data_IF_641506979394
#
_entry.id   IF_641506979394
#
_cell.length_a   1.000
_cell.length_b   1.000
_cell.length_c   1.000
_cell.angle_alpha   90.00
_cell.angle_beta   90.00
_cell.angle_gamma   90.00
#
_symmetry.space_group_name_H-M   'P 1'
#
loop_
_entity.id
_entity.type
_entity.pdbx_description
1 polymer ?
#
# COMPACT_ATOMS: atom_id res chain seq x y z
N UNK A 1 -6.22 -9.14 -25.75
CA UNK A 1 -7.65 -9.69 -24.83
C UNK A 1 -7.90 -8.82 -23.63
N UNK A 2 -7.28 -7.83 -23.01
CA UNK A 2 -7.86 -6.91 -22.08
C UNK A 2 -8.64 -5.99 -23.16
N UNK A 3 -7.95 -5.27 -23.86
CA UNK A 3 -8.22 -4.24 -24.57
C UNK A 3 -9.27 -4.33 -25.52
N UNK A 4 -9.19 -5.82 -26.00
CA UNK A 4 -10.39 -6.42 -26.98
C UNK A 4 -11.41 -6.92 -26.20
N UNK A 5 -11.53 -7.13 -25.17
CA UNK A 5 -12.78 -7.21 -24.17
C UNK A 5 -12.94 -5.54 -23.60
N UNK A 6 -12.54 -4.98 -23.95
CA UNK A 6 -13.13 -3.38 -23.01
C UNK A 6 -12.79 -3.37 -21.62
N UNK A 7 -12.06 -4.12 -20.98
CA UNK A 7 -11.73 -4.43 -19.67
C UNK A 7 -10.11 -3.76 -19.29
N UNK A 8 -9.92 -3.04 -17.93
CA UNK A 8 -8.32 -2.77 -17.81
C UNK A 8 -8.43 -3.17 -16.18
N UNK A 9 -7.60 -3.82 -16.52
CA UNK A 9 -6.98 -4.57 -14.20
C UNK A 9 -5.62 -4.35 -14.21
N UNK A 10 -5.12 -4.34 -12.96
CA UNK A 10 -4.03 -4.26 -12.72
C UNK A 10 -3.45 -6.08 -13.62
N UNK A 11 -2.03 -5.93 -13.33
CA UNK A 11 -1.49 -7.18 -13.61
C UNK A 11 -0.90 -7.43 -12.82
N UNK A 12 -0.16 -8.44 -12.38
CA UNK A 12 0.70 -9.22 -11.64
C UNK A 12 1.89 -9.99 -12.55
N UNK A 13 2.76 -9.31 -12.39
CA UNK A 13 3.95 -10.65 -12.76
C UNK A 13 4.83 -11.49 -12.11
N UNK A 14 4.18 -12.65 -11.87
CA UNK A 14 4.71 -13.64 -10.85
C UNK A 14 6.44 -13.42 -11.29
N UNK A 15 7.19 -13.57 -10.71
CA UNK A 15 8.78 -14.00 -10.99
C UNK A 15 8.76 -15.52 -10.37
N UNK A 16 9.24 -16.03 -11.50
CA UNK A 16 9.65 -17.32 -11.08
C UNK A 16 10.93 -18.30 -12.10
N UNK A 17 11.53 -17.74 -12.70
CA UNK A 17 12.16 -17.64 -13.80
C UNK A 17 13.20 -16.46 -14.15
N UNK A 18 14.80 -17.37 -14.03
CA UNK A 18 16.03 -16.33 -14.23
C UNK A 18 15.91 -15.26 -15.01
N UNK A 19 15.24 -15.60 -16.14
CA UNK A 19 14.89 -14.26 -17.49
C UNK A 19 14.52 -13.35 -17.02
N UNK A 20 12.75 -13.66 -15.56
CA UNK A 20 12.93 -11.80 -15.20
C UNK A 20 13.32 -11.26 -14.28
N UNK A 21 14.54 -12.25 -13.72
CA UNK A 21 15.77 -11.21 -12.85
C UNK A 21 16.16 -10.44 -13.47
N UNK A 22 16.70 -11.48 -14.78
CA UNK A 22 17.57 -10.69 -15.58
C UNK A 22 17.38 -9.34 -16.49
N UNK A 23 15.87 -9.34 -17.00
CA UNK A 23 15.03 -8.18 -17.41
C UNK A 23 14.17 -7.81 -16.20
N UNK A 24 14.73 -7.19 -15.21
CA UNK A 24 13.29 -7.27 -13.72
C UNK A 24 13.47 -5.81 -13.78
N UNK A 25 14.31 -4.90 -14.59
CA UNK A 25 13.53 -3.46 -14.58
C UNK A 25 12.54 -3.09 -16.16
N UNK A 26 12.52 -4.14 -17.32
CA UNK A 26 11.98 -4.00 -18.31
C UNK A 26 10.27 -4.45 -18.00
N UNK A 27 10.89 -5.37 -16.66
CA UNK A 27 9.17 -6.18 -16.01
C UNK A 27 8.90 -5.05 -15.06
N UNK A 28 9.46 -4.57 -14.28
CA UNK A 28 9.00 -3.58 -13.47
C UNK A 28 7.87 -2.52 -14.14
N UNK A 29 8.97 -1.90 -14.94
CA UNK A 29 8.30 -1.03 -15.94
C UNK A 29 7.10 -1.19 -17.15
N UNK A 30 7.02 -2.76 -17.19
CA UNK A 30 5.51 -3.24 -17.76
C UNK A 30 4.36 -3.17 -17.13
N UNK A 31 4.70 -4.11 -16.02
CA UNK A 31 2.96 -4.40 -14.88
C UNK A 31 3.22 -3.27 -13.81
N UNK A 32 1.69 -3.83 -13.60
CA UNK A 32 1.33 -2.94 -12.27
C UNK A 32 1.65 -3.34 -10.76
N UNK A 33 2.07 -4.90 -10.51
CA UNK A 33 2.49 -5.16 -9.31
C UNK A 33 3.55 -6.65 -9.84
N UNK A 34 3.98 -7.51 -8.72
CA UNK A 34 4.59 -8.35 -9.08
C UNK A 34 4.02 -9.50 -7.57
N UNK A 35 4.45 -10.69 -7.95
CA UNK A 35 4.69 -11.47 -7.02
C UNK A 35 5.90 -12.94 -7.27
N UNK A 36 6.31 -12.50 -5.85
CA UNK A 36 7.99 -13.07 -5.73
C UNK A 36 7.56 -14.83 -5.33
N UNK A 37 7.46 -16.10 -6.62
CA UNK A 37 6.81 -17.17 -6.71
C UNK A 37 8.47 -18.01 -5.58
N UNK A 38 8.56 -18.41 -4.27
CA UNK A 38 9.58 -18.65 -4.22
C UNK A 38 9.83 -19.78 -4.57
N UNK A 39 9.20 -20.72 -4.36
CA UNK A 39 8.86 -22.34 -4.61
C UNK A 39 9.00 -22.37 -6.24
N UNK A 40 8.57 -21.78 -6.93
CA UNK A 40 9.22 -21.85 -8.31
C UNK A 40 10.43 -21.15 -8.77
N UNK A 41 10.42 -20.33 -7.86
CA UNK A 41 12.06 -19.71 -8.48
C UNK A 41 12.78 -20.75 -7.80
N UNK A 42 13.03 -21.43 -6.67
CA UNK A 42 14.03 -21.83 -5.99
C UNK A 42 14.31 -23.55 -7.09
N UNK A 43 13.30 -23.74 -7.55
CA UNK A 43 13.53 -24.72 -8.40
C UNK A 43 14.49 -24.54 -9.77
N UNK A 44 14.21 -22.99 -10.32
CA UNK A 44 15.42 -22.70 -11.77
C UNK A 44 16.37 -21.95 -11.36
N UNK A 45 16.57 -21.81 -9.81
CA UNK A 45 17.89 -20.68 -9.39
C UNK A 45 18.41 -21.57 -8.29
N UNK A 46 19.65 -21.55 -8.28
CA UNK A 46 19.98 -21.84 -6.55
C UNK A 46 19.34 -21.35 -5.42
N UNK A 47 18.92 -22.36 -4.41
CA UNK A 47 18.26 -21.93 -3.34
C UNK A 47 18.42 -21.17 -2.11
N UNK A 48 20.04 -21.21 -2.49
CA UNK A 48 20.87 -19.63 -1.56
C UNK A 48 20.63 -18.52 -2.12
N UNK A 49 20.26 -18.33 -3.44
CA UNK A 49 20.45 -17.18 -3.85
C UNK A 49 18.91 -16.77 -3.76
N UNK A 50 17.94 -17.54 -3.76
CA UNK A 50 16.48 -17.03 -3.69
C UNK A 50 15.69 -15.61 -2.35
N UNK A 51 16.58 -15.65 -1.46
CA UNK A 51 16.71 -14.26 -0.72
C UNK A 51 16.75 -13.68 -1.06
N UNK A 52 18.17 -13.50 -1.99
CA UNK A 52 18.82 -12.59 -2.21
C UNK A 52 17.65 -11.80 -3.61
N UNK A 53 17.10 -12.59 -4.29
CA UNK A 53 16.36 -12.31 -5.66
C UNK A 53 15.28 -11.64 -5.10
N UNK A 54 14.42 -12.01 -3.69
CA UNK A 54 13.78 -11.85 -3.53
C UNK A 54 13.43 -10.28 -2.77
N UNK A 55 14.58 -10.16 -2.45
CA UNK A 55 15.21 -8.60 -1.78
C UNK A 55 15.46 -7.51 -2.86
N UNK A 56 15.80 -7.97 -4.23
CA UNK A 56 16.30 -7.53 -5.14
C UNK A 56 14.58 -6.90 -5.92
N UNK A 57 13.62 -8.22 -5.93
CA UNK A 57 12.17 -7.70 -6.57
C UNK A 57 11.79 -6.82 -5.60
N UNK A 58 11.75 -7.33 -4.18
CA UNK A 58 10.93 -5.92 -3.52
C UNK A 58 11.29 -4.54 -2.94
N UNK A 59 12.75 -4.17 -3.38
CA UNK A 59 13.24 -3.10 -3.24
C UNK A 59 12.93 -2.57 -4.80
N UNK A 60 12.90 -3.17 -5.58
CA UNK A 60 13.03 -2.49 -6.94
C UNK A 60 10.91 -1.80 -7.04
N UNK A 61 9.97 -3.07 -6.84
CA UNK A 61 9.15 -2.65 -7.04
C UNK A 61 8.57 -1.81 -5.64
N UNK A 62 9.09 -1.94 -4.57
CA UNK A 62 8.74 -0.27 -3.48
C UNK A 62 9.22 0.83 -4.47
N UNK A 63 10.58 0.99 -4.48
CA UNK A 63 11.06 2.09 -5.72
C UNK A 63 10.11 3.12 -6.32
N UNK A 64 9.40 2.15 -7.80
CA UNK A 64 8.50 2.26 -8.46
C UNK A 64 7.09 2.66 -7.94
N UNK A 65 6.53 2.62 -6.51
CA UNK A 65 5.62 2.52 -6.01
C UNK A 65 4.55 1.24 -6.24
N UNK A 66 5.08 0.34 -6.78
CA UNK A 66 4.32 -1.45 -7.27
C UNK A 66 3.88 -1.76 -6.15
N UNK A 67 2.88 -2.27 -6.27
CA UNK A 67 2.61 -3.43 -4.57
C UNK A 67 3.66 -4.76 -5.21
N UNK A 68 3.65 -5.27 -4.14
CA UNK A 68 5.13 -6.62 -4.31
C UNK A 68 4.32 -7.74 -3.09
N UNK A 69 3.99 -8.99 -4.05
CA UNK A 69 3.65 -10.07 -2.94
C UNK A 69 4.48 -10.77 -2.44
N UNK A 70 4.76 -11.49 -1.91
CA UNK A 70 5.65 -12.63 -1.53
C UNK A 70 5.02 -14.12 -1.21
N UNK A 71 5.05 -14.76 -2.28
CA UNK A 71 4.23 -16.00 -1.96
C UNK A 71 5.09 -17.34 -2.18
N UNK A 72 4.48 -18.56 -1.42
CA UNK A 72 4.52 -19.55 -1.82
C UNK A 72 5.43 -20.21 -0.27
N UNK A 73 5.36 -21.33 -0.20
CA UNK A 73 6.36 -21.61 1.36
C UNK A 73 6.11 -20.27 2.47
N UNK A 74 5.23 -20.16 2.80
CA UNK A 74 5.33 -19.03 4.47
C UNK A 74 4.69 -20.02 5.46
N UNK A 75 3.36 -20.40 5.15
CA UNK A 75 3.19 -21.33 6.61
C UNK A 75 2.43 -22.71 6.48
N UNK A 76 3.19 -23.31 5.13
CA UNK A 76 3.25 -24.56 4.84
C UNK A 76 3.10 -25.68 5.88
N UNK A 77 4.02 -26.04 7.14
CA UNK A 77 3.23 -26.66 7.84
C UNK A 77 1.83 -26.68 8.40
N UNK A 78 1.47 -25.38 8.01
CA UNK A 78 -0.11 -25.05 8.80
C UNK A 78 -1.41 -26.00 7.95
N UNK A 79 -0.71 -26.71 6.66
CA UNK A 79 -1.81 -27.63 6.12
C UNK A 79 -2.10 -27.99 6.92
N UNK A 80 -1.34 -28.82 7.93
CA UNK A 80 -1.40 -30.13 8.88
C UNK A 80 -1.51 -30.23 9.99
N UNK A 81 -0.75 -28.87 10.52
CA UNK A 81 -0.32 -28.59 11.93
C UNK A 81 -1.06 -27.23 12.44
N UNK A 82 -1.47 -27.16 13.67
CA UNK A 82 -2.58 -25.81 14.10
C UNK A 82 -1.01 -24.55 14.40
N UNK A 83 0.06 -25.32 14.52
CA UNK A 83 0.70 -23.76 14.64
C UNK A 83 2.35 -24.45 13.60
N UNK A 84 2.65 -23.04 13.30
CA UNK A 84 3.96 -23.11 12.13
C UNK A 84 5.08 -23.48 13.25
N UNK A 85 6.24 -24.03 12.37
CA UNK A 85 7.27 -23.56 12.51
C UNK A 85 8.39 -22.04 13.36
N UNK A 86 9.54 -22.28 13.68
CA UNK A 86 9.98 -21.08 14.15
C UNK A 86 10.53 -21.06 12.89
N UNK A 87 11.09 -21.46 11.71
CA UNK A 87 11.28 -21.38 10.59
C UNK A 87 10.84 -20.35 9.75
N UNK A 88 9.32 -20.92 9.56
CA UNK A 88 8.43 -20.34 8.60
C UNK A 88 7.76 -18.77 9.47
N UNK A 89 8.00 -18.66 10.61
CA UNK A 89 7.64 -17.83 11.54
C UNK A 89 8.75 -16.36 11.00
N UNK A 90 10.00 -17.02 10.97
CA UNK A 90 10.95 -15.85 11.12
C UNK A 90 10.93 -15.55 9.49
N UNK A 91 10.80 -16.78 8.64
CA UNK A 91 10.63 -16.51 7.16
C UNK A 91 9.82 -14.90 6.36
N UNK A 92 8.56 -15.83 7.46
CA UNK A 92 7.51 -14.38 7.14
C UNK A 92 7.92 -13.15 7.73
N UNK A 93 8.38 -13.14 8.61
CA UNK A 93 8.86 -12.22 9.27
C UNK A 93 10.13 -11.22 8.37
N UNK A 94 10.82 -11.93 7.50
CA UNK A 94 12.06 -11.60 6.66
C UNK A 94 11.05 -11.02 5.46
N UNK A 95 9.81 -11.38 5.01
CA UNK A 95 9.48 -11.13 4.00
C UNK A 95 8.84 -9.59 4.28
N UNK A 96 7.78 -9.61 4.89
CA UNK A 96 7.80 -8.29 5.78
C UNK A 96 8.99 -7.05 6.17
N UNK A 97 9.83 -7.33 6.45
CA UNK A 97 11.06 -6.53 6.54
C UNK A 97 12.00 -5.83 5.72
N UNK A 98 11.84 -6.86 4.51
CA UNK A 98 12.65 -6.84 3.15
C UNK A 98 11.37 -5.76 2.33
N UNK A 99 10.45 -5.51 3.08
CA UNK A 99 9.05 -4.06 2.58
C UNK A 99 8.35 -5.12 1.32
N UNK A 100 7.88 -6.09 1.63
CA UNK A 100 6.57 -6.75 1.29
C UNK A 100 5.47 -6.29 1.61
N UNK A 101 4.59 -5.78 -0.04
CA UNK A 101 2.96 -4.95 0.54
C UNK A 101 2.41 -5.94 0.92
N UNK A 102 2.13 -7.53 0.50
CA UNK A 102 1.73 -8.18 1.28
C UNK A 102 2.43 -9.68 1.15
N UNK A 103 1.92 -10.67 2.18
CA UNK A 103 2.31 -12.14 1.71
C UNK A 103 0.81 -13.10 2.09
N UNK A 104 1.03 -14.25 0.72
CA UNK A 104 0.38 -14.97 0.01
C UNK A 104 0.10 -16.30 1.15
N UNK A 105 -0.80 -16.98 1.49
CA UNK A 105 -1.16 -18.01 1.72
C UNK A 105 -1.74 -18.93 0.42
N UNK A 106 -1.32 -20.36 0.43
CA UNK A 106 -1.56 -20.99 -0.65
C UNK A 106 -2.69 -22.18 -0.32
N UNK A 107 -1.61 -23.32 0.11
CA UNK A 107 -2.08 -25.05 0.34
C UNK A 107 -2.98 -24.49 1.81
N UNK A 108 -2.31 -23.88 2.54
CA UNK A 108 -2.78 -23.18 3.96
C UNK A 108 -4.07 -22.94 4.14
N UNK A 109 -4.46 -21.63 3.52
CA UNK A 109 -6.04 -21.59 3.27
C UNK A 109 -7.16 -22.28 2.35
N UNK A 110 -6.61 -22.81 1.47
CA UNK A 110 -7.15 -23.03 -0.06
C UNK A 110 -7.99 -24.81 0.50
N UNK A 111 -6.96 -26.20 1.54
CA UNK A 111 -7.01 -27.36 1.20
C UNK A 111 -6.58 -27.74 2.62
N UNK A 112 -5.80 -26.56 3.44
CA UNK A 112 -5.46 -27.30 4.75
C UNK A 112 -6.61 -27.00 6.42
N UNK A 113 -6.23 -28.06 6.92
CA UNK A 113 -7.24 -28.20 7.95
C UNK A 113 -7.45 -27.13 9.29
N UNK A 114 -6.65 -25.80 9.30
CA UNK A 114 -6.49 -24.67 9.52
C UNK A 114 -5.95 -23.54 9.63
N UNK A 115 -7.19 -23.18 8.59
CA UNK A 115 -7.52 -22.40 7.66
C UNK A 115 -7.53 -20.66 8.23
N UNK A 116 -8.26 -20.55 9.31
CA UNK A 116 -8.47 -19.75 9.79
C UNK A 116 -7.66 -19.27 11.09
N UNK A 117 -6.48 -20.25 11.58
CA UNK A 117 -5.79 -20.68 12.69
C UNK A 117 -4.56 -19.70 11.76
N UNK A 118 -4.42 -20.18 10.79
CA UNK A 118 -2.98 -19.94 10.02
C UNK A 118 -3.29 -18.36 9.46
N UNK A 119 -4.62 -18.14 8.56
CA UNK A 119 -4.70 -16.20 8.48
C UNK A 119 -4.50 -15.50 10.09
N UNK A 120 -4.55 -15.78 10.96
CA UNK A 120 -4.61 -15.30 12.23
C UNK A 120 -3.18 -15.23 12.83
N UNK A 121 -2.44 -16.36 12.50
CA UNK A 121 -1.17 -16.50 12.72
C UNK A 121 -0.35 -15.40 11.78
N UNK A 122 -0.36 -15.41 10.53
CA UNK A 122 0.31 -14.98 9.62
C UNK A 122 -0.16 -13.79 10.24
N UNK A 123 -1.54 -12.74 10.81
CA UNK A 123 -1.50 -11.23 10.95
C UNK A 123 -0.62 -11.09 12.44
N UNK A 124 -0.44 -12.22 13.43
CA UNK A 124 0.14 -12.16 14.89
C UNK A 124 1.57 -11.75 14.08
N UNK A 125 2.04 -12.50 13.27
CA UNK A 125 3.73 -12.39 13.04
C UNK A 125 3.82 -11.01 12.27
N UNK A 126 2.99 -11.02 11.29
CA UNK A 126 3.03 -9.62 10.41
C UNK A 126 3.49 -8.67 11.45
N UNK A 127 1.90 -8.06 12.32
CA UNK A 127 1.85 -6.93 13.66
C UNK A 127 3.08 -7.14 14.33
N UNK A 128 3.75 -8.12 14.83
CA UNK A 128 4.76 -8.05 15.79
C UNK A 128 5.93 -7.51 14.79
N UNK A 129 6.10 -8.18 13.50
CA UNK A 129 7.30 -7.49 13.52
C UNK A 129 7.10 -5.79 12.93
N UNK A 130 5.86 -6.01 12.24
CA UNK A 130 5.77 -4.12 12.34
C UNK A 130 6.28 -3.27 13.76
N UNK A 131 5.60 -3.80 14.74
CA UNK A 131 5.75 -3.10 16.02
C UNK A 131 6.81 -2.54 16.30
N UNK A 132 7.66 -3.42 16.13
CA UNK A 132 9.06 -3.61 16.21
C UNK A 132 10.32 -3.34 15.42
N UNK A 133 9.75 -3.01 14.28
CA UNK A 133 10.95 -2.83 12.97
C UNK A 133 10.19 -1.73 11.96
N UNK A 134 9.11 -1.13 12.47
CA UNK A 134 8.99 -0.19 11.42
C UNK A 134 9.67 0.88 10.92
N UNK A 135 10.77 1.32 12.01
CA UNK A 135 11.52 2.44 11.40
C UNK A 135 12.35 1.99 10.43
N UNK A 136 12.73 0.83 10.73
CA UNK A 136 13.66 -0.13 9.83
C UNK A 136 12.89 -0.27 8.30
N UNK A 137 12.17 -0.79 8.42
CA UNK A 137 10.75 -0.46 6.92
C UNK A 137 11.17 0.78 5.92
N UNK A 138 10.64 1.66 7.16
CA UNK A 138 10.94 3.26 6.72
C UNK A 138 11.83 3.52 5.88
N UNK A 139 12.83 3.03 6.37
CA UNK A 139 14.22 3.64 5.30
C UNK A 139 14.32 3.44 4.09
N UNK A 140 14.28 4.59 3.15
CA UNK A 140 14.41 4.35 2.21
C UNK A 140 14.91 5.70 1.42
N UNK A 141 16.39 5.53 0.62
CA UNK A 141 16.81 5.97 0.22
C UNK A 141 16.50 5.95 -1.15
N UNK A 142 15.51 7.15 -1.59
CA UNK A 142 14.93 7.53 -2.20
C UNK A 142 14.49 9.03 -2.74
N UNK A 143 15.06 9.91 -3.87
CA UNK A 143 14.76 11.12 -4.28
C UNK A 143 13.81 11.18 -5.19
N UNK A 144 12.67 10.99 -4.82
CA UNK A 144 11.60 11.17 -6.80
C UNK A 144 12.09 12.75 -6.84
N UNK A 145 12.07 12.16 -8.46
CA UNK A 145 11.96 12.99 -9.43
C UNK A 145 10.55 13.84 -10.31
N UNK A 146 9.35 12.94 -10.12
CA UNK A 146 8.37 13.37 -10.40
C UNK A 146 7.34 14.22 -9.57
N UNK A 147 6.92 15.02 -10.05
CA UNK A 147 5.90 15.88 -9.38
C UNK A 147 4.78 15.09 -8.12
N UNK A 148 4.62 14.07 -8.47
CA UNK A 148 3.46 13.35 -7.46
C UNK A 148 4.56 12.56 -6.82
N UNK A 149 5.68 12.55 -6.93
CA UNK A 149 6.48 11.72 -6.28
C UNK A 149 7.31 12.82 -5.04
N UNK A 150 7.46 14.12 -5.18
CA UNK A 150 7.75 14.59 -4.60
C UNK A 150 6.92 15.53 -3.23
N UNK A 151 5.67 15.08 -3.84
CA UNK A 151 4.88 16.09 -3.60
C UNK A 151 4.49 14.91 -2.37
N UNK A 152 4.30 13.55 -2.26
CA UNK A 152 3.92 12.04 -1.77
C UNK A 152 5.35 12.00 -0.41
N UNK A 153 6.62 12.72 -0.58
CA UNK A 153 7.79 12.39 -0.11
C UNK A 153 6.88 14.01 0.87
N UNK A 154 7.24 15.29 0.09
CA UNK A 154 6.80 16.45 0.84
C UNK A 154 5.48 16.08 2.19
N UNK A 155 4.65 15.54 1.97
CA UNK A 155 3.69 14.95 2.34
C UNK A 155 3.57 14.28 3.91
N UNK A 156 4.49 13.41 3.47
CA UNK A 156 5.36 12.17 4.54
C UNK A 156 6.26 12.96 5.48
N UNK A 157 6.50 14.04 5.16
CA UNK A 157 7.86 15.00 6.29
C UNK A 157 7.17 15.39 6.81
N UNK A 158 5.80 16.43 6.10
CA UNK A 158 5.29 17.26 6.66
C UNK A 158 4.46 16.62 8.00
N UNK A 159 3.42 15.35 7.60
CA UNK A 159 2.95 15.10 8.67
C UNK A 159 3.36 14.85 9.80
N UNK A 160 5.24 13.88 9.52
CA UNK A 160 5.95 13.32 10.99
C UNK A 160 5.90 14.63 11.65
N UNK A 161 6.30 15.51 11.02
CA UNK A 161 6.83 16.77 11.60
C UNK A 161 5.34 17.81 12.17
N UNK A 162 4.39 17.89 12.02
CA UNK A 162 3.62 18.19 12.54
C UNK A 162 2.97 17.67 13.77
N UNK A 163 2.91 16.27 13.30
CA UNK A 163 2.07 15.10 14.47
C UNK A 163 1.01 14.70 13.73
N UNK A 164 0.92 14.71 12.59
CA UNK A 164 -0.79 14.43 11.77
C UNK A 164 -0.74 12.98 12.09
N UNK A 165 -2.53 12.65 12.59
CA UNK A 165 -2.99 11.78 12.68
C UNK A 165 -3.14 10.72 11.66
N UNK A 166 -3.00 11.49 10.38
CA UNK A 166 -3.56 10.67 9.33
C UNK A 166 -2.68 11.15 7.96
N UNK A 167 -2.41 10.65 6.88
CA UNK A 167 -1.78 11.07 5.18
C UNK A 167 -3.35 10.99 4.99
N UNK A 168 -3.76 11.75 4.10
CA UNK A 168 -4.83 11.26 3.56
C UNK A 168 -4.49 11.66 1.79
N UNK A 169 -5.37 10.30 0.99
CA UNK A 169 -4.78 10.69 -0.39
C UNK A 169 -6.22 10.77 -0.98
N UNK A 170 -6.67 11.62 -1.68
CA UNK A 170 -7.36 11.77 -2.92
C UNK A 170 -6.98 10.52 -3.83
N UNK A 171 -7.45 9.84 -4.73
CA UNK A 171 -7.01 9.51 -5.49
C UNK A 171 -8.22 8.86 -6.55
N UNK A 172 -8.01 8.42 -7.85
CA UNK A 172 -8.98 8.01 -9.00
C UNK A 172 -8.28 6.56 -9.57
N UNK A 173 -6.97 6.42 -9.70
CA UNK A 173 -6.11 4.93 -9.98
C UNK A 173 -5.40 4.70 -8.83
N UNK A 174 -5.57 5.07 -8.07
CA UNK A 174 -4.65 4.37 -6.36
C UNK A 174 -3.24 4.87 -6.58
N UNK A 175 -2.76 5.59 -7.61
CA UNK A 175 -1.38 6.17 -7.65
C UNK A 175 -0.68 6.84 -6.32
N UNK A 176 -1.37 8.01 -6.31
CA UNK A 176 -1.43 8.99 -5.38
C UNK A 176 -0.94 8.04 -3.76
N UNK A 177 -2.11 7.11 -3.31
CA UNK A 177 -1.74 5.86 -2.15
C UNK A 177 -0.60 5.29 -2.23
N UNK A 178 -0.55 4.53 -3.19
CA UNK A 178 1.13 3.55 -3.78
C UNK A 178 1.78 4.59 -3.63
N UNK A 179 1.92 5.74 -3.77
CA UNK A 179 3.38 6.76 -3.43
C UNK A 179 3.81 7.41 -2.13
N UNK A 180 2.45 7.19 -1.33
CA UNK A 180 2.47 7.28 0.23
C UNK A 180 3.18 5.99 1.10
N UNK A 181 2.76 5.03 0.40
CA UNK A 181 2.58 3.92 1.05
C UNK A 181 4.12 3.04 0.84
N UNK A 182 4.82 3.44 -0.15
CA UNK A 182 6.07 3.11 -0.22
C UNK A 182 6.81 3.39 0.66
N UNK A 183 6.54 4.78 1.85
CA UNK A 183 7.42 5.72 2.33
C UNK A 183 7.68 4.47 3.89
N UNK A 184 6.60 3.55 3.89
CA UNK A 184 6.39 2.59 5.25
C UNK A 184 6.30 3.85 6.55
N UNK A 185 5.56 4.81 6.27
CA UNK A 185 5.83 5.97 7.58
C UNK A 185 4.85 5.69 8.31
N UNK A 186 4.86 5.97 9.94
CA UNK A 186 4.26 5.57 11.12
C UNK A 186 3.49 6.31 11.35
N UNK A 187 2.83 7.28 9.95
CA UNK A 187 1.67 8.13 10.05
C UNK A 187 0.42 7.39 9.15
N UNK A 188 -0.45 6.54 9.53
CA UNK A 188 -1.06 5.70 8.40
C UNK A 188 -1.82 6.48 7.65
N UNK A 189 -2.37 5.64 6.54
CA UNK A 189 -2.55 6.56 5.13
C UNK A 189 -3.94 6.17 4.54
N UNK A 190 -4.65 7.23 4.46
CA UNK A 190 -6.03 7.24 4.33
C UNK A 190 -6.31 7.40 2.92
N UNK A 191 -6.69 6.15 1.92
CA UNK A 191 -6.95 6.74 0.71
C UNK A 191 -8.60 7.18 0.13
N UNK A 192 -8.24 8.11 -0.18
CA UNK A 192 -10.06 8.49 -0.42
C UNK A 192 -10.44 8.27 -2.28
N UNK A 193 -11.35 7.48 -2.26
CA UNK A 193 -11.53 7.49 -3.95
C UNK A 193 -13.13 7.59 -4.56
N UNK A 194 -13.47 7.80 -5.61
CA UNK A 194 -14.92 7.73 -6.00
C UNK A 194 -15.04 6.69 -7.01
N UNK A 195 -13.63 5.33 -7.04
CA UNK A 195 -13.70 4.45 -7.67
C UNK A 195 -14.10 3.67 -7.06
N UNK A 196 -14.80 2.35 -7.03
CA UNK A 196 -15.18 1.25 -6.19
C UNK A 196 -13.87 0.18 -6.86
N UNK A 197 -13.53 0.06 -7.60
CA UNK A 197 -12.09 -0.68 -8.48
C UNK A 197 -10.97 -0.13 -7.55
N UNK A 198 -10.64 0.92 -7.69
CA UNK A 198 -9.62 1.23 -7.00
C UNK A 198 -9.57 0.95 -5.25
N UNK A 199 -10.94 1.61 -4.91
CA UNK A 199 -11.03 0.78 -3.42
C UNK A 199 -10.20 -0.55 -3.04
N UNK A 200 -11.19 -1.67 -3.78
CA UNK A 200 -10.31 -3.44 -4.01
C UNK A 200 -8.92 -2.88 -4.72
N UNK A 201 -8.67 -2.30 -5.81
CA UNK A 201 -7.44 -2.88 -5.54
C UNK A 201 -6.53 -2.00 -4.73
N UNK A 202 -6.62 -1.04 -3.75
CA UNK A 202 -5.47 -0.86 -2.89
C UNK A 202 -5.68 -1.55 -1.68
N UNK A 203 -6.73 -2.45 -1.79
CA UNK A 203 -6.53 -3.48 -0.52
C UNK A 203 -5.39 -4.40 -0.27
N UNK A 204 -4.65 -4.51 -1.35
CA UNK A 204 -2.91 -4.77 -1.84
C UNK A 204 -1.79 -4.30 -1.25
N UNK A 205 -2.20 -2.37 -0.82
CA UNK A 205 -1.08 -1.43 -0.86
C UNK A 205 -0.87 -1.46 1.08
N UNK A 206 0.27 -1.98 1.03
CA UNK A 206 0.82 -2.02 2.24
C UNK A 206 0.36 -0.77 2.91
N UNK A 207 -0.43 -0.91 4.18
CA UNK A 207 -0.63 0.48 5.02
C UNK A 207 -1.88 1.47 4.57
N UNK A 208 -2.87 1.05 3.63
CA UNK A 208 -3.84 1.68 2.58
C UNK A 208 -4.39 1.34 3.58
N UNK A 209 -5.51 2.49 4.66
CA UNK A 209 -6.99 1.86 4.18
C UNK A 209 -7.93 2.78 3.68
N UNK A 210 -8.69 2.36 3.34
CA UNK A 210 -9.66 2.83 1.73
C UNK A 210 -11.47 3.07 2.01
N UNK A 211 -11.12 4.59 1.38
CA UNK A 211 -13.16 5.13 1.63
C UNK A 211 -13.55 5.45 0.45
N UNK A 212 -14.49 5.01 0.30
CA UNK A 212 -15.37 5.22 -1.00
C UNK A 212 -15.98 6.77 -0.71
N UNK A 213 -15.66 7.30 -1.38
CA UNK A 213 -16.41 8.74 -1.80
C UNK A 213 -17.42 9.05 -3.04
N UNK A 214 -17.83 10.24 -3.30
CA UNK A 214 -18.75 10.52 -4.31
C UNK A 214 -17.74 11.78 -5.21
N UNK A 215 -17.81 11.81 -6.68
CA UNK A 215 -16.87 12.71 -7.23
C UNK A 215 -16.99 14.34 -6.80
N UNK A 216 -16.41 15.06 -6.85
CA UNK A 216 -16.45 16.42 -6.46
C UNK A 216 -15.48 17.01 -6.98
N UNK A 217 -16.18 18.52 -7.44
CA UNK A 217 -15.53 19.32 -8.42
C UNK A 217 -14.70 20.62 -7.78
N UNK A 218 -14.21 20.57 -6.75
CA UNK A 218 -13.50 21.69 -5.87
C UNK A 218 -12.89 20.79 -4.76
N UNK A 219 -11.67 21.43 -4.63
CA UNK A 219 -10.85 21.02 -3.61
C UNK A 219 -11.11 21.32 -2.35
N UNK A 220 -12.00 22.02 -1.90
CA UNK A 220 -12.52 22.60 -0.81
C UNK A 220 -14.04 21.49 -0.09
N UNK A 221 -14.50 20.81 -1.45
CA UNK A 221 -15.43 19.98 -1.33
C UNK A 221 -14.61 18.61 -0.81
N UNK A 222 -13.84 18.30 -1.58
CA UNK A 222 -13.23 17.13 -0.68
C UNK A 222 -11.98 17.14 0.91
N UNK A 223 -12.15 18.24 0.84
CA UNK A 223 -11.68 18.57 2.54
C UNK A 223 -12.78 18.07 3.39
N UNK A 224 -14.37 18.67 2.93
CA UNK A 224 -15.38 18.46 3.55
C UNK A 224 -15.72 17.03 3.58
N UNK A 225 -15.18 16.40 2.46
CA UNK A 225 -15.80 14.58 2.81
C UNK A 225 -14.62 14.26 3.73
N UNK A 226 -13.47 14.41 3.83
CA UNK A 226 -12.79 14.04 4.88
C UNK A 226 -13.06 14.66 6.63
N UNK A 227 -13.62 15.89 6.69
CA UNK A 227 -14.24 15.94 8.05
C UNK A 227 -15.52 14.88 8.19
N UNK A 228 -16.29 15.11 7.52
CA UNK A 228 -17.42 13.94 7.48
C UNK A 228 -17.64 12.70 7.64
N UNK A 229 -16.46 11.96 7.37
CA UNK A 229 -16.54 10.54 7.22
C UNK A 229 -15.63 10.14 8.22
N UNK A 230 -14.22 10.85 8.81
CA UNK A 230 -13.62 10.72 9.60
C UNK A 230 -14.12 10.73 11.36
N UNK A 231 -14.64 11.88 11.35
CA UNK A 231 -15.64 12.03 12.56
C UNK A 231 -16.73 11.70 12.71
N UNK A 232 -17.58 11.16 11.65
CA UNK A 232 -18.40 10.16 11.98
C UNK A 232 -17.99 8.72 12.28
N UNK A 233 -16.85 8.37 11.81
CA UNK A 233 -16.39 7.29 11.64
C UNK A 233 -15.75 6.98 13.03
N UNK A 234 -15.55 8.50 14.15
CA UNK A 234 -14.27 8.46 15.11
C UNK A 234 -13.54 7.79 15.25
N UNK A 235 -12.47 8.30 13.88
CA UNK A 235 -11.24 8.14 13.83
C UNK A 235 -10.58 8.75 14.28
N UNK A 236 -10.81 10.45 13.95
CA UNK A 236 -10.81 11.99 14.14
C UNK A 236 -11.38 12.18 15.29
N UNK A 237 -10.64 13.35 16.03
CA UNK A 237 -11.30 14.23 17.06
C UNK A 237 -11.48 15.74 16.41
N UNK A 238 -12.59 17.06 16.54
CA UNK A 238 -12.08 17.98 16.19
C UNK A 238 -10.90 18.65 16.23
N UNK A 239 -10.02 19.44 15.28
CA UNK A 239 -8.88 19.96 16.53
C UNK A 239 -7.37 18.97 15.54
N UNK A 240 -7.75 18.10 15.90
CA UNK A 240 -6.92 16.83 15.19
C UNK A 240 -6.21 17.16 13.52
N UNK A 241 -4.84 17.11 13.48
CA UNK A 241 -4.29 17.83 12.17
C UNK A 241 -4.17 16.30 11.37
N UNK A 242 -4.21 16.39 10.12
CA UNK A 242 -4.34 15.54 8.72
C UNK A 242 -3.38 16.50 7.59
N UNK A 243 -2.77 15.35 6.78
CA UNK A 243 -2.03 16.14 5.83
C UNK A 243 -2.82 15.46 4.80
N UNK A 244 -3.29 16.42 3.60
CA UNK A 244 -4.39 15.93 2.65
C UNK A 244 -3.28 16.12 1.27
N UNK A 245 -2.90 14.95 0.07
CA UNK A 245 -2.83 14.93 -0.80
C UNK A 245 -3.84 14.95 -1.89
N UNK A 246 -3.70 15.35 -3.11
CA UNK A 246 -4.93 15.82 -4.25
C UNK A 246 -4.18 16.14 -5.54
N UNK A 247 -4.79 15.57 -6.34
CA UNK A 247 -4.81 16.66 -7.43
C UNK A 247 -5.61 17.36 -7.96
N UNK A 248 -4.97 18.58 -7.76
CA UNK A 248 -5.54 20.02 -8.20
C UNK A 248 -5.39 20.41 -10.04
N UNK A 249 -6.79 21.20 -10.74
CA UNK A 249 -8.34 20.40 -9.67
C UNK A 249 -8.16 18.89 -9.82
N UNK A 250 -9.60 19.10 -9.30
CA UNK A 250 -10.13 17.29 -8.95
C UNK A 250 -10.43 16.85 -10.55
N UNK A 251 -10.81 15.52 -10.83
CA UNK A 251 -10.86 14.49 -11.98
C UNK A 251 -9.94 14.67 -13.04
N UNK A 252 -8.69 14.65 -12.63
CA UNK A 252 -7.75 13.93 -13.60
C UNK A 252 -6.56 13.27 -12.94
N UNK A 253 -6.68 12.13 -13.33
CA UNK A 253 -6.18 10.60 -12.79
C UNK A 253 -4.43 11.37 -13.07
N UNK A 254 -3.62 11.18 -11.96
CA UNK A 254 -2.17 10.78 -12.06
C UNK A 254 -1.60 12.67 -11.66
N UNK A 255 -2.69 13.09 -11.26
CA UNK A 255 -2.09 14.76 -11.01
C UNK A 255 -2.18 15.20 -9.65
N UNK A 256 -1.44 14.07 -9.08
CA UNK A 256 -1.05 14.66 -8.02
C UNK A 256 0.35 15.77 -7.53
N UNK A 257 -0.36 16.95 -7.20
CA UNK A 257 0.47 18.63 -7.08
C UNK A 257 -0.13 19.17 -6.51
N UNK A 258 -0.92 19.02 -5.26
CA UNK A 258 -1.06 19.47 -3.93
C UNK A 258 -0.82 19.28 -2.73
N UNK A 259 -0.81 19.77 -1.75
CA UNK A 259 -0.85 18.94 -0.59
C UNK A 259 -1.46 20.58 0.34
N UNK A 260 -1.81 20.45 1.19
CA UNK A 260 -2.81 20.52 2.60
C UNK A 260 -2.59 20.06 3.69
N UNK A 261 -2.17 21.06 4.74
CA UNK A 261 -2.32 20.54 6.39
C UNK A 261 -3.52 21.13 6.54
N UNK A 262 -4.79 19.95 7.18
CA UNK A 262 -6.10 20.40 7.80
C UNK A 262 -6.21 20.10 9.35
N UNK A 263 -6.99 21.27 9.82
CA UNK A 263 -7.77 20.69 10.93
C UNK A 263 -8.81 20.46 11.13
N UNK A 264 -9.11 19.21 11.38
CA UNK A 264 -9.69 18.26 11.37
C UNK A 264 -11.44 19.48 11.90
N UNK A 265 -12.88 19.05 11.50
CA UNK A 265 -13.72 20.55 11.84
C UNK A 265 -13.91 21.39 11.28
N UNK A 266 -12.83 22.01 10.37
CA UNK A 266 -12.75 23.09 10.03
C UNK A 266 -13.83 23.44 8.68
N UNK A 267 -13.34 22.40 7.95
CA UNK A 267 -14.94 22.56 6.82
C UNK A 267 -15.64 22.72 7.41
N UNK A 268 -16.30 21.50 8.10
CA UNK A 268 -17.91 21.05 8.52
C UNK A 268 -18.51 22.54 9.39
N UNK A 269 -17.55 23.08 9.94
CA UNK A 269 -17.68 24.49 10.81
C UNK A 269 -18.05 25.83 10.22
N UNK A 270 -17.16 25.46 8.74
CA UNK A 270 -17.07 27.09 7.45
C UNK A 270 -16.55 27.63 7.96
N UNK A 271 -15.46 27.51 8.80
CA UNK A 271 -14.54 28.52 9.18
C UNK A 271 -13.72 29.60 8.42
N UNK A 272 -13.77 28.78 7.00
CA UNK A 272 -13.57 29.69 5.50
C UNK A 272 -14.48 30.21 5.33
N UNK A 273 -14.44 30.77 4.73
CA UNK A 273 -15.50 31.71 3.35
C UNK A 273 -15.37 30.39 2.33
N UNK A 274 -14.73 29.80 1.69
CA UNK A 274 -14.31 28.78 0.93
C UNK A 274 -15.57 27.58 1.16
N UNK A 275 -15.82 26.97 2.73
CA UNK A 275 -16.56 26.52 3.08
C UNK A 275 -17.94 26.63 3.03
N UNK A 276 -18.44 27.91 3.09
CA UNK A 276 -19.67 28.64 3.34
C UNK A 276 -20.35 27.94 1.89
N UNK A 277 -21.52 26.84 2.21
CA UNK A 277 -22.00 26.02 1.01
C UNK A 277 -22.86 27.73 0.41
N UNK A 278 -22.82 27.65 -1.06
CA UNK A 278 -23.91 28.26 -1.46
C UNK A 278 -24.98 27.74 -2.08
#
# INVERSE_FOLDING_TARGET
IMREEGVMLPVIAKIEKPQAIDNLDEVIKAFDGFMVARGDLGVECPFEDVPFLQKRVVAKARRNAKPVIVATQMLESMISSPAPTRAEASDVANAVLDGADAVMLSGETSVGEYPIETVRTMARIISSTEDHELERMAAIDWQPKTRGGVIAKAAAEVATRIGAKYLVAFTQSGDSARRLARYRGIIPVLAFTPEATVRSQLSMTWGVETFKTVEVEHTDQMVRQVDEQLLAAGRVQEGDLVVIIAGSPPGIPGSTNALRIHRMGDAINEVAPAYRSK
#
